data_IF_184225582405
#
_entry.id   IF_184225582405
#
_cell.length_a   1.000
_cell.length_b   1.000
_cell.length_c   1.000
_cell.angle_alpha   90.00
_cell.angle_beta   90.00
_cell.angle_gamma   90.00
#
_symmetry.space_group_name_H-M   'P 1'
#
loop_
_entity.id
_entity.type
_entity.pdbx_description
1 polymer ?
#
# COMPACT_ATOMS: atom_id res chain seq x y z
N UNK A 1 9.48 3.29 26.93
CA UNK A 1 9.99 1.98 26.92
C UNK A 1 10.76 2.18 25.55
N UNK A 2 12.13 2.13 25.44
CA UNK A 2 12.54 2.23 24.16
C UNK A 2 12.49 1.94 23.19
N UNK A 3 11.93 2.43 21.51
CA UNK A 3 12.20 2.24 20.18
C UNK A 3 13.58 1.03 19.93
N UNK A 4 14.53 0.99 20.97
CA UNK A 4 15.79 0.65 20.28
C UNK A 4 15.81 -1.06 20.49
N UNK A 5 15.05 -1.70 21.34
CA UNK A 5 15.16 -3.22 21.97
C UNK A 5 14.34 -4.42 20.59
N UNK A 6 14.87 -4.40 19.63
CA UNK A 6 15.11 -5.29 18.58
C UNK A 6 15.04 -5.69 17.14
N UNK A 7 16.23 -4.78 16.78
CA UNK A 7 17.36 -5.01 16.01
C UNK A 7 17.87 -6.24 16.10
N UNK A 8 16.87 -7.29 16.32
CA UNK A 8 18.72 -8.80 16.63
C UNK A 8 19.64 -8.77 15.59
N UNK A 9 20.38 -9.03 15.74
CA UNK A 9 21.67 -9.31 14.56
C UNK A 9 21.54 -10.27 13.90
N UNK A 10 20.70 -10.73 12.66
CA UNK A 10 21.05 -11.53 12.13
C UNK A 10 22.00 -11.09 10.93
N UNK A 11 23.74 -11.21 10.85
CA UNK A 11 24.76 -10.39 10.36
C UNK A 11 24.32 -11.47 8.79
N UNK A 12 23.01 -11.73 8.48
CA UNK A 12 22.87 -12.35 6.98
C UNK A 12 22.15 -10.98 6.12
N UNK A 13 23.54 -10.37 5.05
CA UNK A 13 22.74 -9.58 3.60
C UNK A 13 21.63 -10.74 2.80
N UNK A 14 20.93 -10.31 2.16
CA UNK A 14 20.32 -10.91 1.36
C UNK A 14 20.01 -10.54 0.10
N UNK A 15 20.93 -11.36 -1.07
CA UNK A 15 20.11 -10.69 -2.71
C UNK A 15 18.89 -11.25 -2.87
N UNK A 16 18.68 -10.02 -3.35
CA UNK A 16 16.97 -10.68 -4.16
C UNK A 16 17.60 -10.57 -5.51
N UNK A 17 17.17 -11.61 -6.12
CA UNK A 17 16.92 -11.96 -7.83
C UNK A 17 15.60 -12.11 -8.63
N UNK A 18 15.70 -11.88 -9.56
CA UNK A 18 14.22 -11.79 -10.50
C UNK A 18 14.74 -13.25 -11.83
N UNK A 19 13.79 -13.54 -12.11
CA UNK A 19 14.00 -14.42 -13.04
C UNK A 19 13.55 -14.32 -14.28
N UNK A 20 14.57 -13.55 -15.32
CA UNK A 20 14.42 -13.88 -16.67
C UNK A 20 13.39 -14.44 -17.62
N UNK A 21 12.43 -14.70 -18.66
CA UNK A 21 12.28 -15.57 -18.82
C UNK A 21 12.14 -15.29 -20.62
N UNK A 22 13.35 -15.74 -21.29
CA UNK A 22 13.37 -15.53 -22.50
C UNK A 22 12.44 -16.54 -23.61
N UNK A 23 11.96 -16.40 -24.56
CA UNK A 23 11.68 -17.09 -25.87
C UNK A 23 12.01 -18.16 -25.80
N UNK A 24 12.33 -19.41 -25.86
CA UNK A 24 13.12 -20.61 -26.42
C UNK A 24 13.14 -21.53 -24.95
N UNK A 25 12.81 -21.10 -24.13
CA UNK A 25 13.34 -21.71 -22.46
C UNK A 25 14.57 -21.18 -21.72
N UNK A 26 15.00 -20.45 -22.25
CA UNK A 26 16.04 -19.94 -21.44
C UNK A 26 15.85 -19.16 -20.06
N UNK A 27 16.25 -19.68 -19.01
CA UNK A 27 15.90 -18.68 -17.76
C UNK A 27 17.15 -17.95 -17.35
N UNK A 28 17.26 -16.60 -17.27
CA UNK A 28 18.60 -15.82 -16.44
C UNK A 28 17.83 -15.58 -15.21
N UNK A 29 19.03 -15.80 -14.38
CA UNK A 29 18.89 -15.70 -12.47
C UNK A 29 19.27 -14.13 -12.66
N UNK A 30 18.74 -12.87 -12.15
CA UNK A 30 19.59 -11.35 -12.51
C UNK A 30 19.56 -11.12 -10.58
N UNK A 31 19.93 -10.42 -9.86
CA UNK A 31 20.59 -9.80 -8.90
C UNK A 31 19.77 -8.85 -9.21
N UNK A 32 18.97 -7.86 -8.62
CA UNK A 32 17.85 -6.85 -8.79
C UNK A 32 17.97 -6.24 -7.49
N UNK A 33 18.51 -6.42 -6.49
CA UNK A 33 17.99 -5.54 -5.36
C UNK A 33 19.21 -6.76 -3.91
N UNK A 34 18.66 -6.24 -2.89
CA UNK A 34 19.66 -6.33 -1.75
C UNK A 34 18.72 -6.04 -0.39
N UNK A 35 18.62 -7.20 0.77
CA UNK A 35 17.74 -6.81 1.83
C UNK A 35 18.59 -7.27 3.12
N UNK A 36 19.17 -5.95 3.70
CA UNK A 36 20.10 -5.79 4.91
C UNK A 36 19.38 -5.63 6.03
N UNK A 37 18.53 -6.46 7.23
CA UNK A 37 18.01 -5.66 8.07
C UNK A 37 19.25 -4.93 9.40
N UNK A 38 20.48 -4.57 9.02
CA UNK A 38 21.27 -3.86 9.78
C UNK A 38 21.05 -2.84 9.14
N UNK A 39 20.56 -2.08 8.24
CA UNK A 39 20.60 -0.81 7.97
C UNK A 39 19.58 0.06 8.43
N UNK A 40 19.52 1.85 8.68
CA UNK A 40 18.07 1.93 9.09
C UNK A 40 17.06 2.04 8.73
N UNK A 41 15.56 1.91 9.59
CA UNK A 41 14.67 1.99 9.05
C UNK A 41 14.41 2.90 7.66
N UNK A 42 13.65 2.05 7.19
CA UNK A 42 12.98 2.39 5.71
C UNK A 42 13.89 2.58 4.68
N UNK A 43 15.73 2.00 4.88
CA UNK A 43 16.71 1.52 3.76
C UNK A 43 16.63 -0.05 3.99
N UNK A 44 16.23 -0.93 5.02
CA UNK A 44 16.96 -2.17 4.66
C UNK A 44 16.54 -3.25 3.57
N UNK A 45 15.58 -2.16 2.36
CA UNK A 45 15.20 -2.92 1.24
C UNK A 45 16.01 -2.06 0.01
N UNK A 46 16.97 -2.42 -0.63
CA UNK A 46 17.78 -1.87 -1.81
C UNK A 46 16.49 -2.86 -3.34
N UNK A 47 15.98 -2.11 -4.11
CA UNK A 47 15.16 -2.74 -5.40
C UNK A 47 16.00 -1.60 -6.97
N UNK A 48 16.63 -2.21 -7.85
CA UNK A 48 16.29 -1.67 -8.99
C UNK A 48 15.27 -2.06 -9.93
N UNK A 49 14.05 -1.43 -9.53
CA UNK A 49 13.14 -1.94 -10.69
C UNK A 49 13.41 -1.81 -12.36
N UNK A 50 14.08 -0.95 -12.62
CA UNK A 50 14.58 -1.64 -14.01
C UNK A 50 14.82 -2.53 -14.83
N UNK A 51 15.82 -3.22 -13.49
CA UNK A 51 15.97 -4.92 -13.73
C UNK A 51 15.02 -5.82 -13.24
N UNK A 52 13.94 -5.43 -12.82
CA UNK A 52 12.42 -6.21 -12.79
C UNK A 52 11.63 -6.69 -13.96
N UNK A 53 11.66 -7.86 -14.38
CA UNK A 53 11.06 -8.03 -15.72
C UNK A 53 9.90 -8.85 -15.21
N UNK A 54 8.42 -8.01 -15.32
CA UNK A 54 7.21 -8.72 -14.93
C UNK A 54 6.48 -9.76 -16.38
N UNK A 55 6.13 -10.25 -15.35
CA UNK A 55 5.40 -11.55 -16.48
C UNK A 55 4.23 -10.95 -16.98
N UNK A 56 3.77 -9.34 -17.04
CA UNK A 56 2.25 -8.98 -17.39
C UNK A 56 1.29 -9.58 -18.37
N UNK A 57 2.25 -10.77 -19.14
CA UNK A 57 1.41 -10.99 -20.65
C UNK A 57 1.22 -10.57 -21.79
N UNK A 58 1.87 -9.19 -21.90
CA UNK A 58 2.02 -8.27 -23.04
C UNK A 58 3.19 -8.85 -23.78
N UNK A 59 2.74 -9.89 -24.35
CA UNK A 59 3.32 -10.29 -25.23
C UNK A 59 2.71 -9.66 -26.56
N UNK A 60 3.35 -8.80 -27.72
CA UNK A 60 3.16 -8.40 -29.02
C UNK A 60 2.37 -7.77 -28.96
N UNK A 61 2.11 -6.43 -28.83
CA UNK A 61 2.00 -5.27 -29.86
C UNK A 61 2.77 -4.69 -30.41
N UNK A 62 3.10 -5.15 -31.42
CA UNK A 62 4.40 -4.30 -32.07
C UNK A 62 3.92 -2.40 -32.50
N UNK A 63 3.72 -1.98 -31.75
CA UNK A 63 3.14 -0.50 -31.80
C UNK A 63 2.51 -0.18 -30.55
N UNK A 64 2.83 0.03 -29.53
CA UNK A 64 2.39 0.42 -27.79
C UNK A 64 3.45 0.49 -27.18
N UNK A 65 3.99 2.01 -27.14
CA UNK A 65 4.75 2.62 -25.80
C UNK A 65 5.77 1.92 -24.99
N UNK A 66 7.09 2.46 -25.09
CA UNK A 66 8.18 1.46 -24.84
C UNK A 66 7.60 1.76 -22.61
N UNK A 67 6.56 2.19 -22.13
CA UNK A 67 6.28 2.64 -20.81
C UNK A 67 5.40 1.14 -20.27
N UNK A 68 5.11 0.36 -21.44
CA UNK A 68 4.09 -0.94 -20.40
C UNK A 68 5.12 -2.19 -20.14
N UNK A 69 6.35 -2.26 -20.54
CA UNK A 69 7.13 -3.45 -19.74
C UNK A 69 7.49 -3.22 -18.34
N UNK A 70 7.93 -1.87 -17.94
CA UNK A 70 8.51 -1.79 -17.02
C UNK A 70 7.21 -1.49 -15.46
N UNK A 71 5.60 -1.67 -16.32
CA UNK A 71 4.70 -1.42 -14.98
C UNK A 71 4.51 -2.59 -14.25
N UNK A 72 5.09 -2.35 -12.64
CA UNK A 72 4.21 -3.19 -11.72
C UNK A 72 3.34 -3.56 -11.61
N UNK A 73 3.06 -4.83 -11.34
CA UNK A 73 1.78 -5.38 -11.90
C UNK A 73 1.08 -4.77 -10.19
N UNK A 74 -0.35 -5.01 -10.74
CA UNK A 74 -1.82 -4.66 -9.59
C UNK A 74 -2.03 -5.90 -9.16
N UNK A 75 -1.73 -6.07 -7.42
CA UNK A 75 -2.26 -6.99 -7.41
C UNK A 75 -2.72 -7.14 -5.71
N UNK A 76 -3.98 -6.60 -6.21
CA UNK A 76 -4.72 -6.50 -4.88
C UNK A 76 -6.39 -6.93 -5.22
N UNK A 77 -7.01 -7.37 -4.20
CA UNK A 77 -8.17 -7.83 -4.14
C UNK A 77 -9.14 -7.21 -4.84
N UNK A 78 -9.40 -5.98 -4.74
CA UNK A 78 -10.42 -4.79 -4.10
C UNK A 78 -9.85 -3.32 -4.71
N UNK A 79 -10.09 -2.61 -5.78
CA UNK A 79 -10.19 -1.67 -6.49
C UNK A 79 -10.38 -0.52 -5.12
N UNK A 80 -9.13 0.67 -4.43
CA UNK A 80 -9.59 1.58 -3.72
C UNK A 80 -11.10 2.47 -3.96
N UNK A 81 -11.87 2.69 -3.35
CA UNK A 81 -13.17 3.10 -3.62
C UNK A 81 -13.08 4.81 -3.76
N UNK A 82 -13.67 5.38 -4.55
CA UNK A 82 -14.06 6.42 -5.00
C UNK A 82 -14.80 7.19 -3.88
N UNK A 83 -14.50 8.32 -4.06
CA UNK A 83 -14.78 9.26 -2.57
C UNK A 83 -16.10 9.14 -2.88
N UNK A 84 -17.03 9.71 -1.69
CA UNK A 84 -18.48 9.12 -1.96
C UNK A 84 -18.80 7.69 -1.14
N UNK A 85 -17.39 6.70 -1.42
CA UNK A 85 -17.84 5.20 -1.24
C UNK A 85 -17.14 5.11 0.51
N UNK A 86 -17.70 4.16 1.22
CA UNK A 86 -16.95 3.54 1.97
C UNK A 86 -16.25 1.91 1.93
N UNK A 87 -15.70 1.52 2.46
CA UNK A 87 -15.18 0.22 2.22
C UNK A 87 -16.24 -0.70 3.18
N UNK A 88 -16.64 -1.71 2.53
CA UNK A 88 -17.59 -2.78 3.22
C UNK A 88 -16.84 -4.05 3.00
N UNK A 89 -16.41 -5.09 4.59
CA UNK A 89 -16.03 -6.02 4.66
C UNK A 89 -16.65 -7.04 3.89
N UNK A 90 -15.70 -8.14 2.67
CA UNK A 90 -16.62 -9.32 2.18
C UNK A 90 -16.92 -10.57 3.03
N UNK A 91 -18.14 -10.89 3.24
CA UNK A 91 -18.30 -11.85 4.13
C UNK A 91 -17.49 -12.95 3.69
N UNK A 92 -16.60 -13.89 4.65
CA UNK A 92 -15.87 -14.78 3.91
C UNK A 92 -14.58 -14.35 3.45
N UNK A 93 -14.51 -13.56 3.29
CA UNK A 93 -12.68 -13.22 2.43
C UNK A 93 -12.32 -12.81 3.39
N UNK A 94 -10.44 -12.52 2.80
CA UNK A 94 -9.67 -12.28 3.67
C UNK A 94 -10.06 -10.55 4.05
N UNK A 95 -9.75 -9.74 5.09
CA UNK A 95 -9.67 -8.13 5.14
C UNK A 95 -9.05 -7.16 3.90
N UNK A 96 -8.23 -7.47 3.39
CA UNK A 96 -8.08 -7.22 2.07
C UNK A 96 -9.32 -6.90 1.07
N UNK A 97 -10.06 -7.93 0.95
CA UNK A 97 -11.22 -7.69 0.25
C UNK A 97 -12.37 -6.79 0.92
N UNK A 98 -13.26 -5.94 -0.10
CA UNK A 98 -14.07 -4.98 0.25
C UNK A 98 -15.29 -4.59 -1.37
N UNK A 99 -16.06 -4.14 -0.76
CA UNK A 99 -17.22 -3.51 -1.56
C UNK A 99 -17.05 -2.25 -1.06
N UNK A 100 -17.12 -1.17 -2.43
CA UNK A 100 -17.20 0.15 -2.35
C UNK A 100 -19.22 0.34 -2.13
N UNK A 101 -19.64 0.19 -0.68
CA UNK A 101 -20.62 0.66 -1.10
C UNK A 101 -21.08 2.31 -0.59
N UNK A 102 -21.74 2.87 -0.94
CA UNK A 102 -22.43 4.31 -0.60
C UNK A 102 -22.35 4.79 0.67
N UNK A 103 -21.63 6.26 0.86
CA UNK A 103 -22.29 6.76 2.29
C UNK A 103 -23.45 5.99 2.59
N UNK A 104 -23.91 5.87 4.29
CA UNK A 104 -25.49 5.97 4.35
C UNK A 104 -25.41 7.57 4.54
N UNK A 105 -26.82 7.65 4.67
CA UNK A 105 -27.39 9.09 4.67
C UNK A 105 -27.12 9.98 6.03
N UNK A 106 -26.83 9.10 6.80
CA UNK A 106 -26.46 9.94 8.44
C UNK A 106 -24.72 10.03 8.46
N UNK A 107 -23.85 9.70 7.38
CA UNK A 107 -23.13 10.11 7.07
C UNK A 107 -22.44 11.31 6.08
N UNK A 108 -21.90 12.24 6.52
CA UNK A 108 -21.65 13.53 5.43
C UNK A 108 -20.33 12.92 4.65
N UNK A 109 -20.03 12.87 3.22
CA UNK A 109 -18.70 12.76 2.63
C UNK A 109 -17.86 14.02 3.19
N UNK A 110 -16.89 13.74 3.72
CA UNK A 110 -16.25 15.06 3.91
C UNK A 110 -14.98 15.12 2.83
N UNK A 111 -15.45 16.07 1.75
CA UNK A 111 -14.22 16.48 1.01
C UNK A 111 -12.64 16.53 1.18
N UNK A 112 -12.07 17.13 2.00
CA UNK A 112 -11.22 17.06 2.50
C UNK A 112 -10.61 15.58 3.14
N UNK A 113 -10.91 14.80 3.94
CA UNK A 113 -10.60 13.72 4.16
C UNK A 113 -10.68 12.89 2.80
N UNK A 114 -11.96 12.54 2.10
CA UNK A 114 -12.03 11.74 0.90
C UNK A 114 -12.70 10.46 1.81
N UNK A 115 -13.01 10.30 3.22
CA UNK A 115 -14.13 9.44 3.68
C UNK A 115 -15.14 9.81 4.27
N UNK A 116 -16.13 8.79 4.25
CA UNK A 116 -17.64 8.95 4.78
C UNK A 116 -17.11 9.22 6.66
N UNK A 117 -17.45 10.71 7.13
CA UNK A 117 -17.09 11.05 8.51
C UNK A 117 -18.85 10.92 8.89
N UNK A 118 -19.06 10.51 10.19
CA UNK A 118 -20.09 10.92 10.55
C UNK A 118 -20.24 11.85 11.52
N UNK A 119 -21.46 12.32 11.31
CA UNK A 119 -22.44 14.06 12.08
C UNK A 119 -22.25 13.98 13.14
N UNK A 120 -21.33 13.04 14.36
CA UNK A 120 -21.24 13.42 15.66
C UNK A 120 -21.06 15.13 15.61
N UNK A 121 -22.82 16.00 15.93
CA UNK A 121 -22.39 17.22 16.73
C UNK A 121 -21.55 17.06 18.24
N UNK A 122 -20.38 17.55 17.83
CA UNK A 122 -19.14 17.17 19.25
C UNK A 122 -19.97 18.33 19.91
N UNK A 123 -20.26 17.83 21.14
CA UNK A 123 -21.22 18.20 22.41
C UNK A 123 -20.15 19.80 22.55
N UNK A 124 -20.83 21.11 22.23
CA UNK A 124 -20.07 22.29 22.07
C UNK A 124 -19.84 22.07 23.59
N UNK A 125 -18.51 22.21 23.71
CA UNK A 125 -17.65 22.48 25.09
C UNK A 125 -18.18 23.32 26.04
N UNK A 126 -19.45 23.02 26.91
CA UNK A 126 -19.70 23.92 28.00
C UNK A 126 -18.61 24.71 28.12
N UNK A 127 -18.30 25.74 27.97
CA UNK A 127 -17.66 27.03 29.04
C UNK A 127 -18.04 26.70 29.95
N UNK A 128 -16.69 26.37 30.84
CA UNK A 128 -16.60 26.68 32.54
C UNK A 128 -16.44 28.31 32.55
N UNK A 129 -17.72 28.55 33.21
CA UNK A 129 -17.26 29.68 33.67
C UNK A 129 -17.01 29.70 34.93
N UNK A 130 -15.84 29.82 35.29
CA UNK A 130 -14.82 29.67 36.58
C UNK A 130 -15.15 30.91 37.11
N UNK A 131 -16.18 30.90 38.04
CA UNK A 131 -16.40 31.79 39.37
C UNK A 131 -15.05 32.13 39.81
N UNK A 132 -14.73 33.39 39.76
CA UNK A 132 -13.63 33.73 40.93
C UNK A 132 -14.15 34.45 41.58
N UNK A 133 -14.60 33.41 42.85
CA UNK A 133 -14.52 33.90 44.27
C UNK A 133 -13.40 34.15 45.19
N UNK A 134 -12.77 35.17 45.18
CA UNK A 134 -12.05 36.01 46.73
C UNK A 134 -11.70 37.11 45.42
#
# INVERSE_FOLDING_TARGET
MSQYQRCVLQNAEYAIFNFWNFPEGLGLKVKVGEYSPRAPCGRELSLSEELIEWATGKSHSRYQQVSDLLQTPHSVCSESCSPGFRKTPQKGKATCCFDCTPCPENEIFNETDRWCGSVTRKPARAAKVVSAIL
#
